data_IF_017336773333
#
_entry.id   IF_017336773333
#
_cell.length_a   1.000
_cell.length_b   1.000
_cell.length_c   1.000
_cell.angle_alpha   90.00
_cell.angle_beta   90.00
_cell.angle_gamma   90.00
#
_symmetry.space_group_name_H-M   'P 1'
#
loop_
_entity.id
_entity.type
_entity.pdbx_description
1 polymer ?
#
# COMPACT_ATOMS: atom_id res chain seq x y z
N UNK A 1 -15.11 16.41 16.55
CA UNK A 1 -16.15 16.76 15.85
C UNK A 1 -17.47 17.55 16.33
N UNK A 2 -18.39 16.22 16.57
CA UNK A 2 -19.97 16.30 16.74
C UNK A 2 -20.05 16.86 18.21
N UNK A 3 -18.94 16.43 19.21
CA UNK A 3 -19.40 17.10 20.76
C UNK A 3 -19.12 18.43 20.83
N UNK A 4 -18.01 18.63 19.90
CA UNK A 4 -17.60 20.55 19.93
C UNK A 4 -18.53 21.10 19.53
N UNK A 5 -19.13 20.66 18.29
CA UNK A 5 -19.92 21.35 17.59
C UNK A 5 -21.20 21.78 18.52
N UNK A 6 -21.62 19.83 19.22
CA UNK A 6 -23.08 20.34 20.30
C UNK A 6 -23.08 21.20 20.74
N UNK A 7 -21.35 20.88 21.92
CA UNK A 7 -21.60 22.15 22.89
C UNK A 7 -21.58 23.37 22.42
N UNK A 8 -21.01 23.78 21.27
CA UNK A 8 -20.75 25.43 21.27
C UNK A 8 -22.36 26.01 20.64
N UNK A 9 -23.05 24.68 19.94
CA UNK A 9 -24.26 25.67 18.84
C UNK A 9 -25.53 25.61 19.38
N UNK A 10 -25.62 24.59 20.36
CA UNK A 10 -27.10 23.85 20.50
C UNK A 10 -27.19 24.16 21.95
N UNK A 11 -27.15 25.43 22.15
CA UNK A 11 -27.74 26.15 23.73
C UNK A 11 -29.12 25.83 24.30
N UNK A 12 -29.96 25.22 22.95
CA UNK A 12 -31.35 24.57 23.59
C UNK A 12 -31.03 23.11 24.14
N UNK A 13 -30.22 22.50 23.70
CA UNK A 13 -29.69 21.27 23.79
C UNK A 13 -29.12 20.84 25.34
N UNK A 14 -27.70 21.47 25.46
CA UNK A 14 -27.14 22.35 26.95
C UNK A 14 -28.33 22.91 27.82
N UNK A 15 -28.98 23.13 27.39
CA UNK A 15 -30.55 24.22 28.74
C UNK A 15 -31.39 22.72 29.27
N UNK A 16 -31.58 21.69 27.73
CA UNK A 16 -32.10 20.55 27.96
C UNK A 16 -31.26 19.33 29.16
N UNK A 17 -29.80 19.37 28.89
CA UNK A 17 -29.34 18.70 29.85
C UNK A 17 -29.44 19.10 31.41
N UNK A 18 -29.07 20.43 31.35
CA UNK A 18 -28.78 20.75 32.63
C UNK A 18 -30.20 20.99 33.42
N UNK A 19 -31.67 21.19 32.42
CA UNK A 19 -33.04 21.08 32.97
C UNK A 19 -33.24 19.98 33.50
N UNK A 20 -32.50 18.42 32.86
CA UNK A 20 -32.81 17.23 33.89
C UNK A 20 -32.10 17.14 34.71
N UNK A 21 -30.53 17.87 34.66
CA UNK A 21 -29.69 17.48 35.76
C UNK A 21 -30.29 18.36 37.65
N UNK A 22 -30.66 19.73 36.52
CA UNK A 22 -31.39 20.30 38.29
C UNK A 22 -32.99 19.82 38.15
N UNK A 23 -33.72 19.41 37.21
CA UNK A 23 -35.27 18.82 38.03
C UNK A 23 -34.80 17.66 38.67
N UNK A 24 -33.60 17.00 38.92
CA UNK A 24 -33.26 15.60 39.68
C UNK A 24 -32.84 16.81 40.97
N UNK A 25 -32.18 17.54 41.06
CA UNK A 25 -31.70 18.26 42.18
C UNK A 25 -32.49 19.27 43.05
N UNK A 26 -33.95 19.91 42.03
CA UNK A 26 -34.50 20.41 42.40
C UNK A 26 -35.86 20.05 43.80
N UNK A 27 -35.88 18.40 43.22
CA UNK A 27 -36.63 18.18 44.04
C UNK A 27 -36.40 17.52 44.97
N UNK A 28 -35.44 17.93 45.67
CA UNK A 28 -34.64 18.38 47.24
C UNK A 28 -34.06 19.41 47.73
N UNK A 29 -34.39 20.40 46.88
CA UNK A 29 -34.14 22.31 47.48
C UNK A 29 -34.81 23.02 46.94
N UNK A 30 -34.91 23.85 47.70
CA UNK A 30 -36.42 25.02 47.49
C UNK A 30 -35.66 26.28 46.34
N UNK A 31 -36.85 26.91 45.78
CA UNK A 31 -37.16 28.00 45.04
C UNK A 31 -35.58 28.81 44.70
N UNK A 32 -34.52 28.81 45.01
CA UNK A 32 -33.28 29.76 44.77
C UNK A 32 -32.33 29.51 43.44
N UNK A 33 -32.84 28.53 42.55
CA UNK A 33 -32.17 27.54 41.96
C UNK A 33 -32.02 28.24 40.17
N UNK A 34 -32.79 28.43 40.30
CA UNK A 34 -32.81 29.63 38.61
C UNK A 34 -31.80 30.52 38.27
N UNK A 35 -31.20 31.43 39.36
CA UNK A 35 -30.19 32.36 38.70
C UNK A 35 -29.15 31.43 39.23
N UNK A 36 -28.80 30.39 40.50
CA UNK A 36 -27.47 29.86 40.21
C UNK A 36 -26.94 28.64 39.23
N UNK A 37 -28.61 28.38 38.75
CA UNK A 37 -28.50 27.36 37.43
C UNK A 37 -27.63 28.76 36.16
N UNK A 38 -28.42 29.36 35.92
CA UNK A 38 -27.40 30.50 34.82
C UNK A 38 -26.39 31.09 35.09
N UNK A 39 -25.86 31.44 36.12
CA UNK A 39 -24.41 31.35 36.65
C UNK A 39 -23.70 30.44 36.70
N UNK A 40 -24.23 29.28 36.88
CA UNK A 40 -23.17 28.22 36.45
C UNK A 40 -23.04 27.60 35.23
N UNK A 41 -24.34 27.77 34.42
CA UNK A 41 -23.97 27.80 32.71
C UNK A 41 -23.36 28.48 31.84
N UNK A 42 -23.30 30.00 32.57
CA UNK A 42 -22.80 30.87 31.90
C UNK A 42 -20.73 30.66 32.32
N UNK A 43 -20.74 30.19 33.82
CA UNK A 43 -19.10 29.58 33.83
C UNK A 43 -18.67 28.30 33.10
N UNK A 44 -19.62 27.47 32.89
CA UNK A 44 -18.97 26.41 32.19
C UNK A 44 -19.16 26.27 31.09
N UNK A 45 -20.09 27.63 29.77
CA UNK A 45 -19.63 27.56 28.57
C UNK A 45 -18.31 28.84 28.15
N UNK A 46 -17.80 29.39 29.60
CA UNK A 46 -16.74 30.57 29.56
C UNK A 46 -15.67 29.48 29.55
N UNK A 47 -15.78 28.16 30.63
CA UNK A 47 -14.61 27.36 30.49
C UNK A 47 -14.60 26.37 29.39
N UNK A 48 -15.69 26.11 29.21
CA UNK A 48 -16.40 25.00 27.92
C UNK A 48 -15.89 25.98 26.50
N UNK A 49 -15.83 26.59 26.33
CA UNK A 49 -16.12 27.86 24.55
C UNK A 49 -14.15 27.28 24.34
N UNK A 50 -13.53 28.08 24.70
CA UNK A 50 -11.87 27.62 24.43
C UNK A 50 -11.55 25.86 24.17
N UNK A 51 -11.80 25.02 24.88
CA UNK A 51 -11.59 24.00 24.94
C UNK A 51 -12.37 22.98 23.67
N UNK A 52 -13.80 23.86 23.45
CA UNK A 52 -14.86 23.22 22.28
C UNK A 52 -13.91 23.35 20.85
N UNK A 53 -13.48 24.81 20.96
CA UNK A 53 -12.82 25.54 19.98
C UNK A 53 -12.06 24.74 19.48
N UNK A 54 -11.12 24.44 20.48
CA UNK A 54 -9.57 23.60 20.01
C UNK A 54 -10.25 22.18 20.04
N UNK A 55 -11.04 21.61 20.24
CA UNK A 55 -11.32 20.06 19.83
C UNK A 55 -11.76 20.30 18.42
N UNK A 56 -12.06 20.84 18.28
CA UNK A 56 -13.53 21.05 16.88
C UNK A 56 -12.21 22.13 15.85
N UNK A 57 -11.15 22.64 15.93
CA UNK A 57 -10.42 23.37 14.85
C UNK A 57 -9.44 22.08 14.52
N UNK A 58 -9.25 21.42 15.63
CA UNK A 58 -8.00 20.15 15.63
C UNK A 58 -8.56 19.33 14.92
N UNK A 59 -10.17 18.81 15.04
CA UNK A 59 -10.39 17.40 14.53
C UNK A 59 -10.78 18.03 13.16
N UNK A 60 -11.32 19.20 12.52
CA UNK A 60 -11.03 19.50 11.41
C UNK A 60 -9.91 19.58 10.17
N UNK A 61 -8.84 20.15 11.10
CA UNK A 61 -7.40 19.98 10.61
C UNK A 61 -6.67 18.36 10.27
N UNK A 62 -7.35 17.47 11.43
CA UNK A 62 -7.51 16.12 10.93
C UNK A 62 -8.31 15.44 10.17
N UNK A 63 -9.05 15.91 9.79
CA UNK A 63 -10.06 15.45 8.73
C UNK A 63 -9.71 15.88 7.40
N UNK A 64 -9.56 17.06 7.41
CA UNK A 64 -8.39 17.75 6.34
C UNK A 64 -7.26 17.07 5.80
N UNK A 65 -6.15 16.91 6.65
CA UNK A 65 -5.34 16.24 6.80
C UNK A 65 -5.12 14.77 5.91
N UNK A 66 -6.42 14.00 6.93
CA UNK A 66 -6.82 12.46 6.56
C UNK A 66 -7.02 12.69 5.08
N UNK A 67 -8.07 13.84 4.33
CA UNK A 67 -8.84 13.67 3.19
C UNK A 67 -7.66 13.93 2.65
N UNK A 68 -7.03 15.08 2.72
CA UNK A 68 -6.28 15.47 1.91
C UNK A 68 -4.66 13.86 0.82
N UNK A 69 -4.84 13.47 2.29
CA UNK A 69 -3.57 12.52 2.27
C UNK A 69 -4.82 11.17 1.52
N UNK A 70 -5.96 10.86 1.62
CA UNK A 70 -6.84 9.71 1.19
C UNK A 70 -7.08 10.34 -0.46
N UNK A 71 -7.38 11.35 -0.52
CA UNK A 71 -7.09 11.90 -1.69
C UNK A 71 -6.25 11.97 -2.68
N UNK A 72 -5.25 11.92 -2.00
CA UNK A 72 -3.48 11.80 -2.37
C UNK A 72 -3.44 10.51 -3.18
N UNK A 73 -3.90 9.67 -1.98
CA UNK A 73 -3.68 8.03 -2.12
C UNK A 73 -4.39 7.63 -3.37
N UNK A 74 -5.78 8.37 -3.12
CA UNK A 74 -6.73 7.45 -3.92
C UNK A 74 -6.46 7.66 -5.72
N UNK A 75 -6.42 9.42 -6.09
CA UNK A 75 -6.65 9.85 -7.15
C UNK A 75 -5.31 10.12 -7.99
N UNK A 76 -4.25 10.11 -7.39
CA UNK A 76 -3.14 10.15 -7.40
C UNK A 76 -1.95 9.12 -7.54
N UNK A 77 -2.19 8.26 -6.87
CA UNK A 77 -1.64 6.77 -6.60
C UNK A 77 -2.25 5.88 -7.37
N UNK A 78 -3.25 5.47 -7.84
CA UNK A 78 -3.98 4.47 -8.90
C UNK A 78 -2.95 5.42 -10.53
N UNK A 79 -3.51 6.46 -10.91
CA UNK A 79 -2.53 6.89 -11.91
C UNK A 79 -1.05 6.78 -11.89
N UNK A 80 -0.50 7.00 -10.68
CA UNK A 80 1.01 6.73 -10.76
C UNK A 80 1.45 5.99 -11.03
N UNK A 81 0.90 4.31 -10.43
CA UNK A 81 1.17 3.27 -10.25
C UNK A 81 0.57 2.37 -11.87
N UNK A 82 -0.32 2.67 -11.94
CA UNK A 82 -0.79 2.58 -13.66
C UNK A 82 0.34 3.06 -14.72
N UNK A 83 0.59 4.55 -14.46
CA UNK A 83 2.19 5.07 -15.35
C UNK A 83 3.12 4.37 -15.16
N UNK A 84 3.65 3.97 -14.14
CA UNK A 84 4.70 3.22 -13.51
C UNK A 84 4.75 1.75 -13.63
N UNK A 85 3.62 1.02 -14.12
CA UNK A 85 3.06 -0.33 -14.15
C UNK A 85 3.87 -0.34 -15.96
N UNK A 86 2.94 0.93 -16.50
CA UNK A 86 3.06 0.49 -18.00
C UNK A 86 4.46 1.05 -18.39
N UNK A 87 5.30 2.16 -17.42
CA UNK A 87 6.53 2.34 -18.19
C UNK A 87 7.56 0.66 -17.66
N UNK A 88 7.44 0.26 -16.87
CA UNK A 88 8.00 -0.69 -16.10
C UNK A 88 7.91 -2.32 -17.57
N UNK A 89 6.71 -2.31 -17.50
CA UNK A 89 6.61 -3.52 -18.84
C UNK A 89 6.79 -3.36 -20.03
N UNK A 90 6.83 -1.87 -20.33
CA UNK A 90 7.35 -1.44 -21.75
C UNK A 90 9.52 -1.51 -21.35
N UNK A 91 10.02 -1.23 -20.49
CA UNK A 91 11.32 -1.24 -20.48
C UNK A 91 11.45 -2.89 -20.31
N UNK A 92 10.45 -4.14 -19.64
CA UNK A 92 10.88 -5.40 -19.87
C UNK A 92 10.88 -5.74 -20.74
N UNK A 93 9.77 -5.36 -21.55
CA UNK A 93 9.69 -5.89 -22.57
C UNK A 93 10.80 -5.78 -23.94
N UNK A 94 11.40 -4.50 -23.76
CA UNK A 94 12.48 -3.99 -24.24
C UNK A 94 13.80 -4.49 -23.96
N UNK A 95 13.59 -4.51 -22.84
CA UNK A 95 15.34 -5.63 -22.27
C UNK A 95 14.62 -6.85 -22.71
N UNK A 96 13.89 -7.42 -22.53
CA UNK A 96 13.90 -9.10 -23.22
C UNK A 96 14.06 -8.91 -24.99
N UNK A 97 13.54 -8.32 -25.69
CA UNK A 97 13.89 -7.92 -27.28
C UNK A 97 15.42 -7.61 -27.64
N UNK A 98 15.43 -6.92 -26.68
CA UNK A 98 17.38 -6.88 -27.05
C UNK A 98 18.07 -7.07 -26.23
N UNK A 99 18.27 -8.55 -25.57
CA UNK A 99 18.75 -9.75 -24.84
C UNK A 99 19.72 -9.99 -25.73
N UNK A 100 21.08 -10.37 -26.10
CA UNK A 100 21.87 -11.06 -26.49
C UNK A 100 22.44 -12.12 -25.71
N UNK A 101 23.16 -11.73 -24.97
CA UNK A 101 23.91 -12.98 -23.61
C UNK A 101 24.13 -12.57 -22.92
N UNK A 102 24.10 -13.13 -21.50
CA UNK A 102 24.58 -12.58 -20.51
C UNK A 102 26.18 -12.50 -19.98
N UNK A 103 26.97 -12.87 -21.19
CA UNK A 103 28.01 -12.53 -20.96
C UNK A 103 28.31 -10.93 -21.23
N UNK A 104 27.35 -10.38 -22.79
CA UNK A 104 27.53 -9.13 -22.89
C UNK A 104 27.42 -7.93 -21.54
N UNK A 105 27.18 -8.06 -20.51
CA UNK A 105 27.33 -7.11 -19.52
C UNK A 105 26.49 -6.00 -19.60
N UNK A 106 25.44 -5.81 -20.54
CA UNK A 106 24.23 -4.82 -20.82
C UNK A 106 23.56 -4.74 -19.39
N UNK A 107 22.56 -3.33 -19.51
CA UNK A 107 21.80 -3.10 -18.59
C UNK A 107 20.49 -3.62 -19.13
N UNK A 108 20.44 -4.82 -20.31
CA UNK A 108 18.89 -5.03 -20.53
C UNK A 108 19.50 -6.60 -19.91
N UNK A 109 20.61 -7.13 -20.21
CA UNK A 109 20.80 -8.60 -19.60
C UNK A 109 20.85 -8.22 -17.86
N UNK A 110 21.67 -6.86 -17.07
CA UNK A 110 21.07 -7.15 -15.76
C UNK A 110 20.23 -7.26 -15.32
N UNK A 111 19.07 -6.39 -15.79
CA UNK A 111 18.08 -6.52 -15.37
C UNK A 111 17.29 -8.17 -15.51
N UNK A 112 17.43 -8.26 -16.89
CA UNK A 112 16.69 -10.10 -17.09
C UNK A 112 17.05 -10.85 -15.79
N UNK A 113 18.69 -11.08 -15.78
CA UNK A 113 19.17 -11.58 -14.77
C UNK A 113 18.47 -11.62 -13.64
N UNK A 114 18.21 -10.55 -12.80
CA UNK A 114 17.51 -10.28 -11.69
C UNK A 114 16.20 -10.80 -11.41
N UNK A 115 14.96 -9.81 -12.66
CA UNK A 115 13.70 -10.23 -12.65
C UNK A 115 13.29 -11.77 -12.79
N UNK A 116 13.96 -12.22 -13.83
CA UNK A 116 13.22 -13.44 -14.51
C UNK A 116 13.63 -14.82 -12.76
N UNK A 117 14.53 -14.99 -12.11
CA UNK A 117 14.76 -15.55 -11.28
C UNK A 117 14.03 -15.32 -10.40
N UNK A 118 14.13 -14.02 -10.05
CA UNK A 118 13.66 -13.50 -8.43
C UNK A 118 11.86 -13.56 -8.20
N UNK A 119 11.22 -13.16 -9.66
CA UNK A 119 9.65 -13.40 -10.04
C UNK A 119 9.73 -15.52 -10.61
N UNK A 120 10.11 -15.70 -11.03
CA UNK A 120 10.28 -17.29 -11.39
C UNK A 120 9.11 -17.32 -12.41
N UNK A 121 9.79 -16.11 -13.42
CA UNK A 121 8.88 -16.27 -15.18
C UNK A 121 10.33 -16.20 -15.95
N UNK A 122 9.78 -16.65 -17.41
CA UNK A 122 10.34 -16.55 -18.46
C UNK A 122 10.16 -15.64 -19.74
N UNK A 123 10.93 -15.00 -20.31
CA UNK A 123 10.23 -13.71 -21.19
C UNK A 123 9.57 -12.74 -20.83
N UNK A 124 8.84 -11.81 -21.91
CA UNK A 124 8.15 -10.48 -21.31
C UNK A 124 6.48 -11.64 -20.64
N UNK A 125 5.82 -12.15 -22.35
CA UNK A 125 4.64 -12.69 -22.41
C UNK A 125 5.15 -14.30 -22.18
N UNK A 126 6.41 -14.38 -22.66
CA UNK A 126 7.01 -16.24 -22.33
C UNK A 126 8.47 -16.26 -23.00
N UNK A 127 8.36 -17.41 -23.15
CA UNK A 127 9.58 -17.87 -23.91
C UNK A 127 10.02 -17.68 -25.09
N UNK A 128 8.94 -18.09 -25.65
CA UNK A 128 8.90 -17.68 -27.24
C UNK A 128 8.96 -16.54 -27.67
N UNK A 129 8.98 -15.35 -26.64
CA UNK A 129 9.28 -13.98 -26.64
C UNK A 129 11.36 -13.68 -27.06
N UNK A 130 12.36 -14.85 -27.09
CA UNK A 130 13.58 -14.92 -27.54
C UNK A 130 13.89 -15.59 -28.17
N UNK A 131 12.50 -16.25 -29.45
CA UNK A 131 12.64 -16.74 -30.95
C UNK A 131 11.76 -15.81 -31.61
N UNK A 132 11.52 -14.45 -31.31
CA UNK A 132 11.20 -13.63 -32.42
C UNK A 132 12.26 -13.10 -33.25
N UNK A 133 11.33 -12.69 -34.38
CA UNK A 133 12.07 -12.49 -35.47
C UNK A 133 13.08 -10.99 -35.15
N UNK A 134 12.35 -10.19 -34.28
CA UNK A 134 13.08 -9.04 -34.07
C UNK A 134 13.98 -9.19 -32.68
N UNK A 135 14.11 -10.48 -32.02
CA UNK A 135 14.76 -10.92 -30.68
C UNK A 135 16.27 -11.15 -30.88
N UNK A 136 17.25 -9.96 -29.86
CA UNK A 136 18.25 -10.18 -30.11
C UNK A 136 19.05 -11.41 -29.78
N UNK A 137 18.70 -12.32 -29.04
CA UNK A 137 18.88 -13.21 -28.40
C UNK A 137 19.94 -14.29 -29.57
N UNK A 138 21.14 -14.28 -28.74
CA UNK A 138 22.84 -14.97 -29.62
C UNK A 138 22.54 -16.92 -29.32
N UNK A 139 21.28 -17.30 -28.92
CA UNK A 139 21.18 -18.66 -28.45
C UNK A 139 23.11 -18.96 -27.55
N UNK A 140 23.69 -18.24 -27.18
CA UNK A 140 24.80 -18.76 -27.02
C UNK A 140 25.20 -17.59 -25.28
N UNK A 141 25.48 -18.78 -24.49
CA UNK A 141 25.48 -17.72 -22.78
C UNK A 141 26.90 -18.59 -22.74
N UNK A 142 27.40 -17.71 -22.11
CA UNK A 142 28.81 -17.70 -21.27
C UNK A 142 28.70 -17.30 -19.44
N UNK A 143 28.47 -18.37 -18.75
CA UNK A 143 28.68 -18.20 -17.28
C UNK A 143 29.80 -18.96 -16.08
N UNK A 144 30.39 -17.60 -15.70
CA UNK A 144 31.52 -17.91 -15.39
C UNK A 144 32.17 -18.64 -16.38
N UNK A 145 32.90 -19.96 -16.64
CA UNK A 145 33.94 -20.49 -17.23
C UNK A 145 33.40 -21.76 -18.00
N UNK A 146 31.84 -21.57 -18.58
CA UNK A 146 31.36 -22.57 -19.04
C UNK A 146 30.44 -21.98 -20.22
N UNK A 147 30.01 -22.38 -21.53
CA UNK A 147 29.84 -21.89 -22.67
C UNK A 147 28.86 -22.92 -23.05
N UNK A 148 27.48 -22.22 -22.94
CA UNK A 148 26.67 -22.97 -23.59
C UNK A 148 26.39 -22.45 -25.02
N UNK A 149 25.85 -23.51 -26.08
CA UNK A 149 25.99 -23.24 -27.56
C UNK A 149 24.72 -23.90 -27.58
N UNK A 150 23.40 -23.20 -28.57
CA UNK A 150 22.20 -23.76 -28.62
C UNK A 150 21.33 -23.86 -27.79
N UNK A 151 21.99 -22.97 -26.52
CA UNK A 151 20.85 -23.11 -25.93
C UNK A 151 19.07 -22.39 -26.16
N UNK A 152 18.23 -23.17 -26.00
CA UNK A 152 16.93 -23.04 -26.12
C UNK A 152 16.21 -21.20 -25.50
N UNK A 153 16.60 -21.05 -24.49
CA UNK A 153 16.22 -20.02 -23.86
C UNK A 153 17.51 -19.33 -22.69
N UNK A 154 17.33 -18.27 -22.25
CA UNK A 154 18.36 -17.90 -22.00
C UNK A 154 18.52 -18.30 -20.31
N UNK A 155 19.88 -18.46 -19.52
CA UNK A 155 19.97 -18.89 -18.46
C UNK A 155 19.48 -18.50 -17.19
N UNK A 156 18.80 -17.12 -17.23
CA UNK A 156 18.01 -16.18 -16.05
C UNK A 156 16.77 -17.31 -15.97
N UNK A 157 16.34 -18.31 -17.37
CA UNK A 157 14.71 -18.50 -17.22
C UNK A 157 14.81 -19.31 -16.39
N UNK A 158 15.98 -20.41 -15.78
CA UNK A 158 16.56 -21.81 -15.43
C UNK A 158 16.23 -21.14 -13.85
N UNK A 159 15.57 -22.88 -13.24
CA UNK A 159 15.25 -21.84 -11.95
C UNK A 159 16.73 -22.92 -10.88
N UNK A 160 17.69 -21.86 -11.00
CA UNK A 160 18.69 -21.62 -10.45
C UNK A 160 19.06 -22.47 -8.85
N UNK A 161 18.24 -21.63 -8.52
CA UNK A 161 17.84 -22.30 -6.53
C UNK A 161 17.46 -23.49 -6.60
N UNK A 162 16.94 -24.33 -7.75
CA UNK A 162 16.80 -26.08 -7.47
C UNK A 162 17.85 -26.43 -7.71
N UNK A 163 18.52 -25.71 -9.50
CA UNK A 163 19.74 -26.93 -9.76
C UNK A 163 21.10 -26.53 -9.26
N UNK A 164 21.36 -25.69 -8.04
CA UNK A 164 22.14 -25.14 -7.55
C UNK A 164 21.92 -26.35 -6.18
N UNK A 165 21.25 -27.03 -6.09
CA UNK A 165 20.31 -27.82 -4.79
C UNK A 165 20.97 -29.48 -5.07
N UNK A 166 21.16 -29.90 -6.32
CA UNK A 166 21.65 -31.20 -6.67
C UNK A 166 22.97 -31.32 -7.41
N UNK A 167 24.21 -30.54 -6.87
CA UNK A 167 25.11 -30.47 -7.17
C UNK A 167 25.78 -30.12 -8.65
N UNK A 168 26.82 -29.05 -8.97
CA UNK A 168 27.37 -28.68 -9.61
C UNK A 168 26.19 -27.84 -10.79
N UNK A 169 25.72 -26.66 -10.22
CA UNK A 169 24.89 -25.86 -10.46
C UNK A 169 24.81 -25.35 -12.06
N UNK A 170 24.55 -26.09 -12.86
CA UNK A 170 24.92 -25.49 -14.20
C UNK A 170 23.18 -25.68 -14.50
N UNK A 171 22.93 -24.85 -15.65
CA UNK A 171 21.45 -24.34 -16.38
C UNK A 171 21.52 -25.75 -17.27
N UNK A 172 20.07 -26.55 -17.45
CA UNK A 172 20.34 -27.71 -18.60
C UNK A 172 19.75 -27.03 -19.93
N UNK A 173 20.27 -27.59 -21.43
CA UNK A 173 20.46 -26.80 -22.66
C UNK A 173 18.87 -27.56 -22.66
N UNK A 174 18.07 -28.05 -22.05
CA UNK A 174 16.71 -28.30 -22.55
C UNK A 174 15.86 -28.27 -21.27
N UNK A 175 14.84 -26.96 -21.45
CA UNK A 175 13.92 -26.05 -20.01
C UNK A 175 12.62 -26.98 -20.01
N UNK A 176 12.44 -27.17 -18.72
CA UNK A 176 11.20 -28.06 -18.87
C UNK A 176 10.48 -27.83 -17.88
N UNK A 177 9.18 -27.30 -17.30
CA UNK A 177 8.50 -26.86 -16.01
C UNK A 177 9.16 -27.41 -14.65
N UNK A 178 10.01 -28.24 -14.73
CA UNK A 178 10.67 -28.69 -13.61
C UNK A 178 11.88 -27.85 -12.94
N UNK A 179 12.53 -27.69 -14.08
CA UNK A 179 13.73 -26.90 -13.83
C UNK A 179 13.84 -25.50 -14.59
N UNK A 180 13.14 -25.18 -14.68
CA UNK A 180 12.75 -23.80 -15.46
C UNK A 180 11.33 -23.42 -15.33
N UNK A 181 11.41 -21.48 -15.20
CA UNK A 181 10.22 -20.96 -15.56
C UNK A 181 9.83 -21.01 -16.79
N UNK A 182 9.76 -21.26 -17.83
CA UNK A 182 9.27 -21.74 -18.80
C UNK A 182 8.00 -21.36 -19.36
N UNK A 183 6.91 -21.94 -17.77
CA UNK A 183 5.30 -22.02 -17.77
C UNK A 183 4.96 -20.51 -18.14
N UNK A 184 5.85 -19.74 -17.32
CA UNK A 184 5.29 -18.37 -16.62
C UNK A 184 5.86 -16.65 -17.22
N UNK A 185 5.42 -16.09 -18.25
CA UNK A 185 5.70 -15.15 -18.76
C UNK A 185 5.78 -13.59 -17.30
N UNK A 186 7.03 -13.15 -17.09
CA UNK A 186 7.42 -11.98 -16.39
C UNK A 186 5.97 -11.18 -16.50
N UNK A 187 4.94 -10.76 -17.00
CA UNK A 187 4.34 -10.04 -16.97
C UNK A 187 3.31 -10.17 -16.13
N UNK A 188 2.59 -11.31 -16.57
CA UNK A 188 1.62 -11.92 -16.17
C UNK A 188 2.08 -12.38 -13.95
N UNK A 189 3.18 -13.19 -14.32
CA UNK A 189 3.95 -13.57 -12.94
C UNK A 189 4.06 -11.98 -12.24
N UNK A 190 4.32 -10.94 -12.52
CA UNK A 190 4.68 -9.61 -12.12
C UNK A 190 3.53 -8.75 -11.33
N UNK A 191 2.24 -8.87 -12.14
CA UNK A 191 1.30 -8.34 -11.91
C UNK A 191 0.61 -9.21 -10.93
N UNK A 192 0.34 -10.52 -10.90
CA UNK A 192 -0.09 -11.16 -9.87
C UNK A 192 0.98 -11.29 -8.34
N UNK A 193 2.48 -10.68 -8.73
CA UNK A 193 3.14 -10.59 -7.09
C UNK A 193 2.82 -9.41 -6.39
N UNK A 194 2.25 -8.15 -7.43
CA UNK A 194 2.23 -6.97 -7.13
C UNK A 194 0.88 -6.90 -6.50
N UNK A 195 -0.29 -7.32 -6.89
CA UNK A 195 -1.38 -7.36 -6.64
C UNK A 195 -1.51 -7.91 -5.01
N UNK A 196 -0.84 -8.46 -4.71
CA UNK A 196 -0.89 -9.51 -3.61
C UNK A 196 -0.07 -8.88 -2.26
N UNK A 197 0.82 -7.80 -3.11
CA UNK A 197 1.47 -6.73 -1.97
C UNK A 197 1.15 -5.68 -1.56
N UNK A 198 0.74 -5.55 -2.88
CA UNK A 198 -0.28 -3.94 -2.40
C UNK A 198 -1.85 -4.16 -1.82
N UNK A 199 -1.94 -5.30 -1.74
CA UNK A 199 -3.61 -5.70 -0.65
C UNK A 199 -2.94 -6.00 0.46
N UNK A 200 -1.72 -6.70 0.82
CA UNK A 200 -1.39 -6.26 1.90
C UNK A 200 -1.24 -5.57 3.04
N UNK A 201 -0.26 -4.43 1.51
CA UNK A 201 0.40 -3.00 2.33
C UNK A 201 -1.26 -2.48 2.67
N UNK A 202 -2.19 -2.58 1.82
CA UNK A 202 -3.12 -1.70 1.82
C UNK A 202 -3.97 -2.05 3.44
N UNK A 203 -4.39 -3.06 3.26
CA UNK A 203 -4.83 -3.82 4.62
C UNK A 203 -3.94 -3.50 6.18
N UNK A 204 -2.78 -3.35 6.33
CA UNK A 204 -1.83 -3.10 7.09
C UNK A 204 -2.07 -1.50 7.44
N UNK A 205 -2.41 -0.32 6.40
CA UNK A 205 -2.68 0.89 6.79
C UNK A 205 -3.84 1.06 7.01
N UNK A 206 -5.05 0.36 7.06
CA UNK A 206 -6.35 0.53 7.22
C UNK A 206 -5.97 -0.37 8.93
N UNK A 207 -5.53 -1.08 9.05
CA UNK A 207 -5.63 -1.55 10.50
C UNK A 207 -4.33 -0.71 11.48
N UNK A 208 -3.90 0.26 10.53
CA UNK A 208 -3.04 1.21 11.93
C UNK A 208 -4.15 2.20 11.78
N UNK A 209 -5.43 2.37 10.87
CA UNK A 209 -6.09 4.06 10.79
C UNK A 209 -7.12 3.77 12.30
N UNK A 210 -7.33 2.24 12.08
CA UNK A 210 -8.41 1.72 12.84
C UNK A 210 -8.19 1.39 13.84
N UNK A 211 -6.82 1.61 14.31
CA UNK A 211 -6.13 1.50 16.04
C UNK A 211 -6.33 2.87 16.66
N UNK A 212 -5.71 3.74 15.50
CA UNK A 212 -5.75 5.04 16.09
C UNK A 212 -6.64 5.10 16.45
N UNK A 213 -7.87 5.25 15.69
CA UNK A 213 -9.56 5.87 16.13
C UNK A 213 -10.00 4.94 17.16
N UNK A 214 -9.41 3.64 17.13
CA UNK A 214 -10.33 3.05 18.89
C UNK A 214 -9.35 3.73 20.05
N UNK A 215 -7.93 4.11 19.99
CA UNK A 215 -7.51 4.72 20.82
C UNK A 215 -8.02 5.84 21.26
N UNK A 216 -8.46 6.58 20.43
CA UNK A 216 -8.93 8.20 20.46
C UNK A 216 -10.21 8.54 21.08
N UNK A 217 -11.10 7.05 20.56
CA UNK A 217 -12.72 6.97 21.23
C UNK A 217 -12.58 6.90 22.27
N UNK A 218 -11.16 5.56 23.07
CA UNK A 218 -11.06 5.10 24.38
C UNK A 218 -10.87 6.84 25.24
N UNK A 219 -10.17 6.87 24.87
CA UNK A 219 -8.93 8.39 25.33
C UNK A 219 -10.56 9.23 25.46
N UNK A 220 -11.15 10.05 24.59
CA UNK A 220 -12.46 10.57 24.83
C UNK A 220 -13.52 9.96 26.18
N UNK A 221 -13.57 9.00 25.71
CA UNK A 221 -14.17 8.27 26.83
C UNK A 221 -13.89 8.14 28.46
N UNK A 222 -12.44 8.02 28.47
CA UNK A 222 -11.66 8.00 29.63
C UNK A 222 -11.11 9.41 30.15
N UNK A 223 -11.56 10.21 29.87
CA UNK A 223 -11.29 12.29 29.99
C UNK A 223 -12.25 12.38 30.37
#
# INVERSE_FOLDING_TARGET
MVVGGLMRWNENYLRSICNQALKFIHNHMEEKYSEIADKAITRIQEFAGPFGLALFVGGLIIVCVAGVAFVGLCCNIDFFMIAVLKYAHNELKNAVNNYVSIDKGDINTALLTIIMPSVGCCGYDGPADFNALDAHFSHIETVGNVTYTGIQYPVPCCDLAKELKDQQGFCPKTFTPENSFIQYGCKSRMEMELFDKVALGSLIVLLVIASVLALTIIYIKCS
#
